data_IF_849113612491
#
_entry.id   IF_849113612491
#
_cell.length_a   1.000
_cell.length_b   1.000
_cell.length_c   1.000
_cell.angle_alpha   90.00
_cell.angle_beta   90.00
_cell.angle_gamma   90.00
#
_symmetry.space_group_name_H-M   'P 1'
#
loop_
_entity.id
_entity.type
_entity.pdbx_description
1 polymer ?
#
# COMPACT_ATOMS: atom_id res chain seq x y z
N UNK A 1 -27.08 -0.79 -23.55
CA UNK A 1 -26.21 -1.25 -23.41
C UNK A 1 -24.97 -0.32 -23.53
N UNK A 2 -24.50 0.43 -22.81
CA UNK A 2 -23.40 1.07 -22.97
C UNK A 2 -21.92 1.12 -22.19
N UNK A 3 -21.33 0.65 -23.26
CA UNK A 3 -19.84 0.63 -22.45
C UNK A 3 -19.44 1.81 -21.64
N UNK A 4 -19.14 1.32 -20.32
CA UNK A 4 -18.08 2.17 -19.79
C UNK A 4 -16.90 2.03 -20.03
N UNK A 5 -16.04 2.99 -20.80
CA UNK A 5 -15.03 3.12 -20.85
C UNK A 5 -14.06 3.47 -19.74
N UNK A 6 -13.11 2.66 -19.40
CA UNK A 6 -12.00 2.44 -18.89
C UNK A 6 -11.30 4.12 -18.49
N UNK A 7 -11.53 4.36 -17.39
CA UNK A 7 -11.01 5.81 -16.96
C UNK A 7 -9.89 4.95 -16.03
N UNK A 8 -8.92 4.59 -16.80
CA UNK A 8 -7.32 4.14 -16.48
C UNK A 8 -6.43 5.54 -17.48
N UNK A 9 -5.81 6.56 -16.78
CA UNK A 9 -4.65 6.91 -17.25
C UNK A 9 -5.45 8.21 -18.12
N UNK A 10 -5.97 9.54 -17.26
CA UNK A 10 -5.93 10.72 -17.72
C UNK A 10 -5.03 11.99 -16.63
N UNK A 11 -4.51 12.21 -17.24
CA UNK A 11 -3.63 13.21 -17.25
C UNK A 11 -2.63 13.09 -16.00
N UNK A 12 -1.30 12.38 -16.22
CA UNK A 12 -0.15 12.31 -15.29
C UNK A 12 0.99 13.13 -17.20
N UNK A 13 0.95 14.28 -17.10
CA UNK A 13 2.06 15.08 -17.96
C UNK A 13 2.64 15.79 -16.54
N UNK A 14 4.30 15.53 -16.63
CA UNK A 14 5.35 16.74 -16.53
C UNK A 14 5.58 15.98 -15.87
N UNK A 15 7.31 15.86 -16.75
CA UNK A 15 8.21 16.24 -17.23
C UNK A 15 8.93 17.27 -15.97
N UNK A 16 10.16 16.23 -15.51
CA UNK A 16 11.44 16.87 -14.94
C UNK A 16 12.40 15.66 -14.69
N UNK A 17 12.86 15.66 -15.20
CA UNK A 17 14.45 15.34 -15.63
C UNK A 17 15.65 15.52 -14.83
N UNK A 18 15.41 15.28 -13.29
CA UNK A 18 16.82 15.57 -12.67
C UNK A 18 16.43 15.64 -10.97
N UNK A 19 15.16 14.69 -10.25
CA UNK A 19 15.16 15.06 -8.82
C UNK A 19 14.76 13.30 -8.72
N UNK A 20 15.56 12.63 -7.75
CA UNK A 20 15.21 11.52 -7.33
C UNK A 20 13.67 11.28 -6.47
N UNK A 21 12.98 10.78 -7.43
CA UNK A 21 11.28 10.56 -6.66
C UNK A 21 11.83 9.95 -5.74
N UNK A 22 12.22 10.19 -4.76
CA UNK A 22 11.86 9.36 -3.11
C UNK A 22 10.15 9.92 -2.90
N UNK A 23 9.48 8.84 -2.36
CA UNK A 23 8.41 8.80 -1.54
C UNK A 23 8.56 9.95 -0.43
N UNK A 24 8.27 11.12 -0.12
CA UNK A 24 8.78 11.61 1.30
C UNK A 24 7.81 11.65 2.21
N UNK A 25 6.73 11.05 1.80
CA UNK A 25 5.51 11.00 3.45
C UNK A 25 5.41 9.12 3.33
N UNK A 26 5.43 8.98 4.89
CA UNK A 26 5.37 8.01 5.55
C UNK A 26 3.45 7.66 5.40
N UNK A 27 3.29 6.75 5.79
CA UNK A 27 2.18 6.37 6.21
C UNK A 27 1.97 6.29 7.83
N UNK A 28 0.62 6.91 8.17
CA UNK A 28 0.28 6.74 9.60
C UNK A 28 -0.17 6.06 10.33
N UNK A 29 -0.33 5.70 11.50
CA UNK A 29 -0.54 4.48 12.45
C UNK A 29 -2.04 4.75 12.38
N UNK A 30 -2.97 3.59 12.22
CA UNK A 30 -4.20 4.10 12.17
C UNK A 30 -4.85 4.48 13.34
N UNK A 31 -4.31 3.52 14.31
CA UNK A 31 -4.86 3.78 15.64
C UNK A 31 -3.54 4.82 16.53
N UNK A 32 -2.79 5.14 16.23
CA UNK A 32 -1.84 6.41 16.93
C UNK A 32 -1.43 7.72 16.30
N UNK A 33 -2.27 8.32 15.96
CA UNK A 33 -1.93 9.52 14.65
C UNK A 33 -1.08 9.77 14.98
N UNK A 34 0.26 10.54 16.09
CA UNK A 34 1.30 10.81 16.37
C UNK A 34 2.81 10.16 15.19
N UNK A 35 2.32 8.66 15.30
CA UNK A 35 3.27 7.33 14.78
C UNK A 35 3.21 6.86 13.69
N UNK A 36 4.33 7.09 12.76
CA UNK A 36 4.27 6.24 11.68
C UNK A 36 3.90 5.39 11.60
N UNK A 37 3.10 4.32 10.68
CA UNK A 37 3.02 2.74 10.57
C UNK A 37 4.50 2.43 9.68
N UNK A 38 4.82 1.50 10.48
CA UNK A 38 6.10 0.56 9.55
C UNK A 38 5.90 -0.65 9.72
N UNK A 39 4.57 -1.46 10.10
CA UNK A 39 3.68 -2.75 9.71
C UNK A 39 2.31 -2.42 8.61
N UNK A 40 1.92 -3.50 8.35
CA UNK A 40 0.88 -3.51 7.47
C UNK A 40 0.02 -4.69 7.65
N UNK A 41 -0.69 -4.97 8.49
CA UNK A 41 -1.36 -6.44 8.45
C UNK A 41 -2.04 -6.62 7.65
N UNK A 42 -2.18 -7.90 7.22
CA UNK A 42 -2.97 -8.13 6.12
C UNK A 42 -4.53 -8.86 6.44
N UNK A 43 -4.61 -9.67 7.41
CA UNK A 43 -5.47 -10.31 7.62
C UNK A 43 -6.63 -9.26 8.17
N UNK A 44 -5.71 -8.50 9.04
CA UNK A 44 -6.62 -7.04 9.83
C UNK A 44 -7.31 -5.98 8.79
N UNK A 45 -5.89 -6.01 7.32
CA UNK A 45 -6.32 -4.79 6.72
C UNK A 45 -6.02 -3.28 7.38
N UNK A 46 -4.94 -3.44 8.09
CA UNK A 46 -4.30 -2.02 8.90
C UNK A 46 -3.08 -1.89 9.68
N UNK A 47 -2.90 -0.24 8.82
CA UNK A 47 -1.39 0.38 9.08
C UNK A 47 -1.37 0.57 10.71
N UNK A 48 0.01 -0.25 10.93
CA UNK A 48 0.28 -0.06 12.87
C UNK A 48 1.34 0.30 12.75
N UNK A 49 1.75 1.35 13.56
CA UNK A 49 3.15 1.28 14.34
C UNK A 49 3.53 -0.06 15.08
N UNK A 50 4.63 0.02 15.27
CA UNK A 50 5.26 -1.51 16.86
C UNK A 50 4.02 -1.76 17.05
N UNK A 51 3.89 -0.59 18.33
CA UNK A 51 3.34 -0.98 19.86
C UNK A 51 1.87 -1.35 19.23
N UNK A 52 1.37 -0.70 18.28
CA UNK A 52 -0.06 -0.85 17.76
C UNK A 52 -0.15 -2.60 17.15
N UNK A 53 1.05 -2.32 16.60
CA UNK A 53 1.27 -3.57 16.05
C UNK A 53 1.59 -4.87 17.13
N UNK A 54 2.19 -4.74 18.23
CA UNK A 54 2.62 -5.96 19.40
C UNK A 54 1.01 -5.97 20.14
N UNK A 55 0.46 -4.60 20.67
CA UNK A 55 -1.14 -4.93 21.51
C UNK A 55 -2.08 -5.32 20.74
N UNK A 56 -1.97 -5.21 19.24
CA UNK A 56 -3.44 -6.04 18.72
C UNK A 56 -2.77 -7.07 18.59
N UNK A 57 -1.57 -8.06 18.07
CA UNK A 57 -1.12 -9.22 18.02
C UNK A 57 -0.46 -10.08 19.42
N UNK A 58 -0.90 -9.14 20.23
CA UNK A 58 -0.36 -10.05 21.35
C UNK A 58 -1.04 -11.16 21.93
N UNK A 59 -2.11 -11.48 21.84
CA UNK A 59 -3.46 -12.88 22.27
C UNK A 59 -3.13 -13.83 20.97
N UNK A 60 -2.63 -15.09 21.67
CA UNK A 60 -2.60 -16.01 20.74
C UNK A 60 -3.41 -16.66 20.50
N UNK A 61 -4.95 -15.84 20.33
CA UNK A 61 -5.83 -17.16 20.07
C UNK A 61 -6.19 -17.25 18.48
N UNK A 62 -6.17 -15.67 17.74
CA UNK A 62 -6.71 -15.22 16.64
C UNK A 62 -5.89 -14.72 15.86
N UNK A 63 -4.68 -13.54 16.19
CA UNK A 63 -4.41 -12.85 15.46
C UNK A 63 -2.81 -12.92 15.49
N UNK A 64 -2.10 -13.79 16.22
CA UNK A 64 -0.33 -13.92 16.23
C UNK A 64 0.09 -14.82 14.94
N UNK A 65 -0.35 -15.07 14.30
CA UNK A 65 -0.30 -15.37 12.98
C UNK A 65 -0.58 -15.04 11.27
N UNK A 66 -1.34 -13.15 11.88
CA UNK A 66 -1.56 -12.90 10.87
C UNK A 66 -0.06 -12.40 9.87
N UNK A 67 0.20 -12.58 8.84
CA UNK A 67 0.79 -12.01 7.92
C UNK A 67 0.87 -10.74 7.55
N UNK A 68 2.51 -10.34 7.99
CA UNK A 68 2.44 -8.61 8.25
C UNK A 68 3.41 -8.34 7.35
N UNK A 69 3.66 -6.82 6.89
CA UNK A 69 4.75 -7.02 5.99
C UNK A 69 5.44 -5.48 6.64
N UNK A 70 6.33 -5.47 6.93
CA UNK A 70 7.76 -4.43 7.27
C UNK A 70 7.77 -3.17 5.92
N UNK A 71 6.69 -2.17 6.38
CA UNK A 71 6.94 -0.95 5.51
C UNK A 71 8.22 -0.75 5.12
N UNK A 72 9.40 -0.77 6.14
CA UNK A 72 10.76 -0.49 5.67
C UNK A 72 11.42 -1.02 5.32
N UNK A 73 11.17 -2.57 4.49
CA UNK A 73 11.57 -3.52 4.18
C UNK A 73 11.20 -3.58 2.48
N UNK A 74 10.59 -2.48 2.28
CA UNK A 74 9.75 -2.68 0.68
C UNK A 74 10.65 -1.99 0.03
N UNK A 75 11.13 -2.05 -1.42
CA UNK A 75 11.76 -1.44 -2.19
C UNK A 75 11.40 0.26 -2.39
N UNK A 76 12.39 0.80 -2.63
CA UNK A 76 11.72 2.25 -2.60
C UNK A 76 11.16 2.80 -3.58
N UNK A 77 10.24 1.93 -3.87
CA UNK A 77 9.27 2.47 -5.11
C UNK A 77 7.95 3.28 -4.61
N UNK A 78 7.34 4.36 -5.34
CA UNK A 78 6.79 5.05 -5.25
C UNK A 78 5.14 4.39 -5.71
N UNK A 79 4.31 5.00 -5.34
CA UNK A 79 2.87 4.66 -5.46
C UNK A 79 2.58 5.52 -7.05
N UNK A 80 2.41 4.39 -7.87
CA UNK A 80 2.17 5.40 -9.35
C UNK A 80 1.11 6.04 -9.59
N UNK A 81 0.26 6.74 -8.48
CA UNK A 81 -0.76 7.16 -8.51
C UNK A 81 -0.44 8.71 -7.53
N UNK A 82 0.45 8.49 -6.69
CA UNK A 82 0.29 9.22 -5.69
C UNK A 82 2.55 9.18 -4.98
N UNK A 83 2.99 10.04 -6.17
CA UNK A 83 4.37 9.72 -5.93
C UNK A 83 4.89 10.44 -4.64
N UNK A 84 4.11 10.84 -3.85
CA UNK A 84 4.53 10.76 -2.68
C UNK A 84 4.79 10.08 -1.52
N UNK A 85 3.60 8.57 -1.81
CA UNK A 85 3.72 7.72 -0.57
C UNK A 85 4.61 6.76 -0.90
N UNK A 86 4.72 6.05 -0.54
CA UNK A 86 5.59 4.55 -1.00
C UNK A 86 4.28 3.81 -1.35
N UNK A 87 4.73 2.72 -2.52
CA UNK A 87 3.94 1.34 -2.67
C UNK A 87 4.43 0.55 -1.70
N UNK A 88 3.19 -0.34 -1.28
CA UNK A 88 2.95 -1.20 -0.95
C UNK A 88 2.46 -2.88 -1.60
N UNK A 89 1.54 -2.53 -2.44
CA UNK A 89 0.98 -2.99 -3.50
C UNK A 89 1.44 -3.25 -4.55
N UNK A 90 1.65 -4.33 -5.73
CA UNK A 90 1.60 -4.45 -6.90
C UNK A 90 0.30 -5.33 -7.54
N UNK A 91 -0.50 -4.25 -8.15
CA UNK A 91 -1.20 -4.82 -9.26
C UNK A 91 -1.06 -5.59 -10.67
N UNK A 92 -0.81 -6.57 -10.57
CA UNK A 92 -0.20 -7.56 -11.78
C UNK A 92 -1.52 -7.24 -13.23
N UNK A 93 -2.82 -7.12 -12.99
CA UNK A 93 -3.56 -6.04 -14.06
C UNK A 93 -3.69 -5.39 -14.54
N UNK A 94 -3.50 -4.09 -13.61
CA UNK A 94 -3.07 -2.66 -14.04
C UNK A 94 -1.51 -2.74 -14.42
N UNK A 95 -0.57 -3.61 -14.39
CA UNK A 95 0.53 -3.33 -14.32
C UNK A 95 1.17 -2.42 -13.33
N UNK A 96 0.59 -1.59 -12.01
CA UNK A 96 1.15 -0.73 -11.62
C UNK A 96 1.39 -0.75 -10.09
N UNK A 97 2.02 -0.27 -9.54
CA UNK A 97 2.58 -0.06 -8.01
C UNK A 97 1.48 0.72 -7.27
N UNK A 98 0.91 0.78 -5.72
CA UNK A 98 0.04 1.18 -5.22
C UNK A 98 0.64 1.58 -3.84
N UNK A 99 0.40 3.00 -3.27
CA UNK A 99 0.24 2.74 -1.66
C UNK A 99 -1.12 2.59 -1.53
N UNK A 100 -0.89 2.29 -0.27
CA UNK A 100 -2.73 2.09 0.72
C UNK A 100 -3.64 2.45 0.34
N UNK A 101 -3.44 4.15 0.24
CA UNK A 101 -4.55 4.96 0.17
C UNK A 101 -5.03 5.02 -1.13
N UNK A 102 -4.09 4.87 -2.33
CA UNK A 102 -4.56 4.42 -3.56
C UNK A 102 -4.92 3.31 -3.54
N UNK A 103 -4.91 2.08 -3.18
CA UNK A 103 -5.48 0.57 -3.26
C UNK A 103 -6.56 0.54 -2.97
N UNK A 104 -6.81 1.03 -1.42
CA UNK A 104 -8.22 0.77 -1.02
C UNK A 104 -9.27 1.43 -1.78
N UNK A 105 -8.78 2.54 -2.31
CA UNK A 105 -9.81 4.12 -2.96
C UNK A 105 -10.01 2.96 -4.30
N UNK A 106 -8.98 2.19 -5.11
CA UNK A 106 -9.47 2.05 -6.41
C UNK A 106 -9.97 0.68 -6.18
N UNK A 107 -8.99 -0.60 -5.79
CA UNK A 107 -9.45 -1.78 -5.69
C UNK A 107 -10.00 -2.73 -4.66
N UNK A 108 -10.26 -1.81 -3.82
CA UNK A 108 -11.42 -2.19 -2.77
C UNK A 108 -13.09 -2.35 -3.05
N UNK A 109 -13.20 -1.44 -4.07
CA UNK A 109 -14.49 -1.49 -4.89
C UNK A 109 -14.82 -2.44 -5.25
N UNK A 110 -15.91 -3.10 -5.16
CA UNK A 110 -16.88 -4.16 -5.13
C UNK A 110 -16.49 -5.15 -6.24
N UNK A 111 -16.06 -4.61 -7.55
CA UNK A 111 -15.86 -5.39 -8.89
C UNK A 111 -15.06 -5.22 -9.69
N UNK A 112 -13.79 -4.92 -8.42
CA UNK A 112 -11.97 -5.05 -8.76
C UNK A 112 -11.37 -6.05 -8.25
N UNK A 113 -12.49 -6.94 -7.38
CA UNK A 113 -11.99 -8.34 -6.75
C UNK A 113 -11.58 -8.72 -7.88
N UNK A 114 -11.26 -9.21 -9.15
CA UNK A 114 -10.59 -10.07 -9.90
C UNK A 114 -9.36 -9.59 -10.12
N UNK A 115 -8.37 -8.50 -9.80
CA UNK A 115 -6.92 -7.78 -9.37
C UNK A 115 -6.18 -8.71 -8.87
N UNK A 116 -5.74 -10.00 -8.80
CA UNK A 116 -4.73 -10.68 -8.31
C UNK A 116 -3.35 -9.74 -7.44
N UNK A 117 -3.63 -9.24 -6.55
CA UNK A 117 -2.68 -8.58 -5.91
C UNK A 117 -1.63 -9.05 -5.19
N UNK A 118 -0.24 -8.35 -5.48
CA UNK A 118 0.70 -9.14 -5.26
C UNK A 118 1.61 -8.08 -4.36
N UNK A 119 2.25 -8.49 -3.16
CA UNK A 119 3.14 -7.99 -2.44
C UNK A 119 3.95 -7.36 -2.69
N UNK A 120 4.60 -6.00 -2.91
CA UNK A 120 5.94 -5.52 -3.32
C UNK A 120 7.14 -6.58 -2.59
N UNK A 121 8.28 -7.11 -3.35
CA UNK A 121 8.95 -7.67 -3.09
C UNK A 121 10.05 -6.81 -1.46
N UNK A 122 9.66 -7.68 -0.47
CA UNK A 122 10.89 -7.25 0.48
C UNK A 122 12.44 -7.17 -0.30
N UNK A 123 12.94 -6.53 0.20
CA UNK A 123 14.72 -6.46 0.23
C UNK A 123 14.92 -8.00 1.41
N UNK A 124 15.09 -9.13 0.71
CA UNK A 124 15.61 -10.41 0.96
C UNK A 124 17.02 -9.82 1.58
N UNK A 125 17.22 -9.48 2.41
CA UNK A 125 18.59 -9.86 3.59
C UNK A 125 19.34 -10.91 3.15
#
# INVERSE_FOLDING_TARGET
>A
MQTTENVCLRNYQFKDKTSYLTCTKRLLCENELSSNAIIYCIQCNSLLCIECNNEIHKNLNNNKNHERLNLNEIENECCSIDQQHQAIFYCSTCALTYCYTCYQNQHQQLDQREHKLQKLSTKKN
#
